data_IF_952578145287
#
_entry.id   IF_952578145287
#
_cell.length_a   1.000
_cell.length_b   1.000
_cell.length_c   1.000
_cell.angle_alpha   90.00
_cell.angle_beta   90.00
_cell.angle_gamma   90.00
#
_symmetry.space_group_name_H-M   'P 1'
#
loop_
_entity.id
_entity.type
_entity.pdbx_description
1 polymer ?
#
# COMPACT_ATOMS: atom_id res chain seq x y z
N UNK A 1 -5.88 -15.14 6.59
CA UNK A 1 -5.49 -13.36 5.72
C UNK A 1 -4.10 -13.00 6.27
N UNK A 2 -3.48 -13.35 7.72
CA UNK A 2 -2.54 -12.73 7.39
C UNK A 2 -1.43 -12.93 6.86
N UNK A 3 -0.82 -14.11 6.88
CA UNK A 3 -0.04 -14.88 5.60
C UNK A 3 0.08 -13.62 3.97
N UNK A 4 -1.01 -14.25 3.68
CA UNK A 4 -0.85 -13.30 2.17
C UNK A 4 -0.08 -11.79 2.39
N UNK A 5 -1.11 -11.25 3.36
CA UNK A 5 -0.47 -9.76 3.22
C UNK A 5 1.07 -9.37 3.94
N UNK A 6 1.09 -10.21 4.82
CA UNK A 6 2.36 -10.25 5.35
C UNK A 6 3.35 -10.43 4.30
N UNK A 7 3.38 -11.38 3.20
CA UNK A 7 4.27 -11.56 1.99
C UNK A 7 3.95 -10.21 1.72
N UNK A 8 3.15 -10.02 0.98
CA UNK A 8 3.18 -8.31 0.15
C UNK A 8 3.77 -7.37 1.03
N UNK A 9 3.68 -7.57 2.05
CA UNK A 9 4.26 -6.11 3.02
C UNK A 9 5.66 -6.37 3.37
N UNK A 10 6.03 -7.84 3.59
CA UNK A 10 7.34 -8.31 3.28
C UNK A 10 8.08 -7.61 2.31
N UNK A 11 7.53 -8.25 1.07
CA UNK A 11 8.49 -8.50 -0.36
C UNK A 11 8.27 -6.69 -0.46
N UNK A 12 7.09 -5.63 -0.16
CA UNK A 12 7.48 -4.89 -0.80
C UNK A 12 8.62 -3.73 0.40
N UNK A 13 8.70 -4.38 1.57
CA UNK A 13 10.07 -3.52 2.77
C UNK A 13 11.43 -4.18 2.08
N UNK A 14 11.14 -5.26 1.70
CA UNK A 14 12.49 -5.98 0.73
C UNK A 14 13.00 -4.99 -0.04
N UNK A 15 12.03 -4.70 -1.08
CA UNK A 15 12.44 -4.58 -2.45
C UNK A 15 13.04 -3.02 -1.76
N UNK A 16 12.26 -2.52 -0.52
CA UNK A 16 12.88 -0.98 -0.82
C UNK A 16 14.17 -0.96 0.01
N UNK A 17 14.58 -1.82 1.06
CA UNK A 17 15.49 -1.70 1.39
C UNK A 17 16.79 -2.61 0.57
N UNK A 18 16.19 -3.33 -0.58
CA UNK A 18 17.29 -3.96 -1.46
C UNK A 18 17.69 -2.49 -2.33
N UNK A 19 16.59 -2.19 -3.43
CA UNK A 19 16.95 -0.34 -3.66
C UNK A 19 17.59 0.26 -2.97
N UNK A 20 17.63 0.23 -1.58
CA UNK A 20 18.74 1.48 -1.01
C UNK A 20 19.92 1.08 -1.28
N UNK A 21 20.06 -0.37 -0.57
CA UNK A 21 21.60 -1.13 0.00
C UNK A 21 22.48 -1.14 -2.16
N UNK A 22 21.16 -1.01 -3.04
CA UNK A 22 21.92 -1.02 -4.20
C UNK A 22 22.14 0.26 -5.16
N UNK A 23 21.67 1.10 -4.19
CA UNK A 23 21.64 2.78 -4.93
C UNK A 23 22.96 3.48 -4.44
N UNK A 24 23.98 2.82 -5.26
CA UNK A 24 25.07 4.38 -5.49
C UNK A 24 24.77 5.39 -6.45
N UNK A 25 25.37 6.33 -6.73
CA UNK A 25 25.18 7.51 -7.64
C UNK A 25 24.95 7.10 -9.19
N UNK A 26 25.77 6.37 -9.64
CA UNK A 26 25.70 5.67 -10.59
C UNK A 26 25.09 4.63 -10.82
N UNK A 27 24.25 3.88 -10.11
CA UNK A 27 23.56 2.65 -10.22
C UNK A 27 22.21 2.79 -11.41
N UNK A 28 21.82 3.95 -11.56
CA UNK A 28 20.81 3.90 -12.68
C UNK A 28 19.11 3.83 -11.77
N UNK A 29 19.64 3.35 -10.51
CA UNK A 29 18.77 2.89 -9.51
C UNK A 29 17.50 3.86 -9.05
N UNK A 30 16.36 3.95 -9.39
CA UNK A 30 15.38 5.30 -8.95
C UNK A 30 14.75 4.57 -7.46
N UNK A 31 14.70 5.49 -6.21
CA UNK A 31 14.22 4.87 -5.82
C UNK A 31 12.49 5.41 -5.67
N UNK A 32 11.59 4.60 -5.33
CA UNK A 32 10.21 4.99 -5.58
C UNK A 32 9.47 6.15 -4.93
N UNK A 33 9.32 6.86 -5.42
CA UNK A 33 8.22 8.24 -4.60
C UNK A 33 7.22 7.98 -4.59
N UNK A 34 6.62 7.17 -3.43
CA UNK A 34 4.99 7.43 -3.71
C UNK A 34 4.11 8.48 -3.43
N UNK A 35 3.01 8.39 -3.75
CA UNK A 35 2.13 9.43 -4.15
C UNK A 35 1.47 9.86 -3.13
N UNK A 36 0.45 11.01 -3.14
CA UNK A 36 -0.52 10.83 -1.83
C UNK A 36 -2.01 10.40 -2.53
N UNK A 37 -2.52 9.56 -2.08
CA UNK A 37 -3.52 8.70 -2.34
C UNK A 37 -4.76 8.98 -2.15
N UNK A 38 -6.00 9.50 -2.27
CA UNK A 38 -7.18 10.05 -1.92
C UNK A 38 -7.65 8.16 -1.12
N UNK A 39 -7.61 8.32 -0.18
CA UNK A 39 -8.47 6.20 0.39
C UNK A 39 -9.66 6.26 -0.21
N UNK A 40 -10.60 7.09 0.16
CA UNK A 40 -11.89 6.83 -0.23
C UNK A 40 -12.37 7.18 -1.54
N UNK A 41 -12.03 7.74 -2.04
CA UNK A 41 -11.70 7.67 -3.69
C UNK A 41 -11.29 6.39 -4.21
N UNK A 42 -10.29 5.77 -3.98
CA UNK A 42 -9.93 4.13 -3.80
C UNK A 42 -10.51 3.37 -3.87
N UNK A 43 -10.60 3.54 -2.16
CA UNK A 43 -11.90 2.14 -2.15
C UNK A 43 -13.34 2.42 -2.55
N UNK A 44 -13.67 3.33 -3.09
CA UNK A 44 -15.23 3.53 -3.61
C UNK A 44 -14.90 2.95 -4.93
N UNK A 45 -13.80 3.32 -6.13
CA UNK A 45 -13.49 2.77 -7.31
C UNK A 45 -13.30 1.23 -7.14
N UNK A 46 -13.17 0.43 -6.19
CA UNK A 46 -13.43 -1.12 -5.70
C UNK A 46 -14.42 -1.40 -5.14
N UNK A 47 -15.42 -0.38 -4.80
CA UNK A 47 -16.48 -0.83 -4.53
C UNK A 47 -16.59 -1.69 -3.12
N UNK A 48 -16.06 -1.48 -2.63
CA UNK A 48 -15.57 -1.87 -1.27
C UNK A 48 -16.08 -1.03 -0.05
N UNK A 49 -16.96 -1.51 0.75
CA UNK A 49 -16.98 -0.86 2.20
C UNK A 49 -15.25 -0.48 2.82
N UNK A 50 -15.48 0.39 4.02
CA UNK A 50 -14.65 1.08 5.01
C UNK A 50 -14.01 -0.40 5.87
N UNK A 51 -15.20 -1.82 5.84
CA UNK A 51 -14.60 -2.45 6.48
C UNK A 51 -14.09 -3.90 5.49
N UNK A 52 -14.74 -4.00 4.41
CA UNK A 52 -14.55 -5.22 3.77
C UNK A 52 -12.75 -4.24 3.10
N UNK A 53 -12.36 -3.19 2.64
CA UNK A 53 -11.10 -2.79 2.20
C UNK A 53 -10.27 -2.76 3.60
N UNK A 54 -10.64 -2.97 4.72
CA UNK A 54 -9.36 -2.40 5.96
C UNK A 54 -9.35 -3.98 5.94
N UNK A 55 -10.20 -5.03 6.12
CA UNK A 55 -10.23 -6.49 6.10
C UNK A 55 -9.22 -7.13 4.79
N UNK A 56 -9.32 -6.46 3.12
CA UNK A 56 -8.77 -7.31 2.27
C UNK A 56 -7.51 -6.81 2.00
N UNK A 57 -6.97 -5.63 2.78
CA UNK A 57 -5.66 -5.09 3.02
C UNK A 57 -4.68 -5.39 4.10
N UNK A 58 -5.79 -5.51 5.30
CA UNK A 58 -4.61 -6.16 6.72
C UNK A 58 -4.71 -4.67 7.25
N UNK A 59 -5.66 -3.54 6.81
CA UNK A 59 -5.87 -2.44 7.58
C UNK A 59 -6.14 -2.52 8.97
N UNK A 60 -6.26 -1.41 9.92
CA UNK A 60 -7.66 -1.38 10.67
C UNK A 60 -8.14 -0.13 10.57
N UNK A 61 -9.79 -0.67 10.81
CA UNK A 61 -11.06 -0.11 10.28
C UNK A 61 -10.52 1.83 10.62
N UNK A 62 -10.31 1.93 11.98
CA UNK A 62 -9.89 2.92 12.65
C UNK A 62 -8.92 3.71 11.51
N UNK A 63 -8.13 3.63 11.60
CA UNK A 63 -6.87 3.93 10.89
C UNK A 63 -7.35 4.43 9.37
N UNK A 64 -8.10 3.70 8.63
CA UNK A 64 -8.59 4.00 7.67
C UNK A 64 -9.44 5.28 7.65
N UNK A 65 -10.71 4.71 8.73
CA UNK A 65 -11.42 6.09 9.29
C UNK A 65 -10.75 7.63 9.16
N UNK A 66 -9.40 7.55 10.20
CA UNK A 66 -8.47 8.95 9.96
C UNK A 66 -8.32 9.02 8.57
N UNK A 67 -7.41 8.56 7.87
CA UNK A 67 -7.26 8.86 6.27
C UNK A 67 -8.47 9.16 5.60
N UNK A 68 -9.48 8.58 5.44
CA UNK A 68 -10.75 9.32 5.21
C UNK A 68 -11.15 10.70 5.21
N UNK A 69 -11.06 10.80 6.90
CA UNK A 69 -11.21 12.15 7.26
C UNK A 69 -10.33 13.08 7.04
N UNK A 70 -9.01 13.15 6.67
CA UNK A 70 -8.21 13.85 6.50
C UNK A 70 -7.09 14.17 7.85
N UNK A 71 -7.68 13.11 9.09
CA UNK A 71 -6.90 13.87 10.51
C UNK A 71 -5.40 12.95 10.42
N UNK A 72 -5.33 11.85 9.55
CA UNK A 72 -4.02 11.56 9.52
C UNK A 72 -3.72 11.35 8.11
N UNK A 73 -2.52 10.97 7.40
CA UNK A 73 -2.17 10.60 6.38
C UNK A 73 -1.38 9.19 6.38
N UNK A 74 -1.79 8.65 5.32
CA UNK A 74 -0.85 7.51 4.93
C UNK A 74 0.29 7.57 4.83
N UNK A 75 1.53 6.88 5.71
CA UNK A 75 2.78 7.21 5.74
C UNK A 75 3.40 5.92 5.27
N UNK A 76 4.78 5.90 5.50
CA UNK A 76 5.85 4.74 5.14
C UNK A 76 5.44 3.54 3.96
N UNK A 77 5.53 2.01 4.69
CA UNK A 77 4.75 1.06 3.73
C UNK A 77 3.47 0.91 3.69
N UNK A 78 2.72 1.56 3.88
CA UNK A 78 0.92 2.09 4.18
C UNK A 78 0.89 2.52 2.71
N UNK A 79 1.63 3.90 3.15
CA UNK A 79 0.98 5.09 1.16
C UNK A 79 1.91 3.60 0.33
N UNK A 80 3.13 3.46 0.33
CA UNK A 80 3.50 2.33 -0.74
C UNK A 80 2.67 1.49 -0.93
N UNK A 81 1.98 0.89 0.03
CA UNK A 81 0.99 -0.33 -0.49
C UNK A 81 -0.38 0.75 -1.10
N UNK A 82 -0.73 1.14 -0.73
CA UNK A 82 -2.16 2.22 -1.54
C UNK A 82 -1.44 2.58 -2.89
N UNK A 83 -0.27 2.94 -3.17
CA UNK A 83 0.02 3.37 -4.45
C UNK A 83 -0.01 2.33 -5.53
N UNK A 84 0.60 0.89 -4.80
CA UNK A 84 0.63 -0.43 -5.57
C UNK A 84 -1.12 -0.78 -5.71
N UNK A 85 -1.91 -0.81 -5.16
CA UNK A 85 -3.08 -1.17 -4.93
C UNK A 85 -3.99 -0.05 -5.82
N UNK A 86 -3.76 1.41 -6.10
CA UNK A 86 -3.88 1.99 -6.98
C UNK A 86 -3.31 1.84 -8.21
N UNK A 87 -2.03 1.89 -8.45
CA UNK A 87 -1.71 1.24 -9.56
C UNK A 87 -2.35 -0.01 -10.77
N UNK A 88 -2.39 -1.02 -9.57
CA UNK A 88 -3.03 -2.64 -10.01
C UNK A 88 -3.59 -3.35 -9.01
N UNK A 89 -5.03 -3.17 -8.99
CA UNK A 89 -5.59 -3.19 -7.99
C UNK A 89 -5.68 -5.07 -8.30
N UNK A 90 -6.05 -5.16 -9.14
CA UNK A 90 -6.46 -6.77 -9.74
C UNK A 90 -5.17 -7.14 -9.40
N UNK A 91 -3.90 -7.40 -9.34
CA UNK A 91 -2.58 -7.91 -8.95
C UNK A 91 -2.65 -8.27 -7.37
N UNK A 92 -2.88 -7.08 -6.79
CA UNK A 92 -2.57 -6.75 -5.50
C UNK A 92 -4.21 -7.94 -4.89
N UNK A 93 -4.98 -8.04 -5.45
CA UNK A 93 -6.25 -8.56 -4.95
C UNK A 93 -6.07 -10.37 -5.26
N UNK A 94 -5.98 -10.13 -6.06
CA UNK A 94 -5.37 -11.60 -6.93
C UNK A 94 -4.01 -12.47 -5.90
N UNK A 95 -2.67 -11.47 -5.73
CA UNK A 95 -1.86 -12.45 -4.81
C UNK A 95 -2.65 -12.58 -3.20
N UNK A 96 -4.04 -11.80 -2.79
CA UNK A 96 -4.14 -12.24 -1.87
C UNK A 96 -5.40 -12.99 -1.22
N UNK A 97 -5.42 -13.50 -2.40
CA UNK A 97 -6.41 -14.85 -2.46
C UNK A 97 -6.36 -16.03 -2.15
#
# INVERSE_FOLDING_TARGET
MGKAFDSIKQGLSEAIAHAKTKDTPNSGVKLYQPHAVNVADLRQRLSLTQEQFAARFGFSVATLRHWERGDRSPSGASLVLLNVIDRNPTAVLQALQ
#
